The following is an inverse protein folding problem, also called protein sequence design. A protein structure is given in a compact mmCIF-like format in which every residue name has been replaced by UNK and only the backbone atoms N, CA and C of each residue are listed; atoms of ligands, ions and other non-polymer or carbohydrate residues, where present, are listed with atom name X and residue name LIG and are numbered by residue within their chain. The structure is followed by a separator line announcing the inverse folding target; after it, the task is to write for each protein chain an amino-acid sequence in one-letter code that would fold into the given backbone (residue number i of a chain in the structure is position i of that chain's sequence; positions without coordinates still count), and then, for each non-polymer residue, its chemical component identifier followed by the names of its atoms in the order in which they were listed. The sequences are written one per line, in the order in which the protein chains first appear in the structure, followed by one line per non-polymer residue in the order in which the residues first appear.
data_IF_217854030462
#
_entry.id   IF_217854030462
#
_cell.length_a   1.000
_cell.length_b   1.000
_cell.length_c   1.000
_cell.angle_alpha   90.00
_cell.angle_beta   90.00
_cell.angle_gamma   90.00
#
_symmetry.space_group_name_H-M   'P 1'
#
loop_
_entity.id
_entity.type
_entity.pdbx_description
1 polymer ?
#
# COMPACT_ATOMS: atom_id res chain seq x y z
N UNK A 1 -29.45 -54.49 19.92
CA UNK A 1 -30.23 -54.10 19.92
C UNK A 1 -30.80 -54.12 18.47
N UNK A 2 -31.88 -54.38 18.05
CA UNK A 2 -32.66 -54.89 16.42
C UNK A 2 -32.81 -53.90 15.89
N UNK A 3 -31.61 -53.98 14.60
CA UNK A 3 -31.78 -53.12 13.64
C UNK A 3 -32.98 -52.45 12.63
N UNK A 4 -34.20 -53.58 12.86
CA UNK A 4 -35.20 -53.28 12.62
C UNK A 4 -35.59 -51.57 13.06
N UNK A 5 -35.74 -52.13 14.42
CA UNK A 5 -36.02 -50.79 15.71
C UNK A 5 -35.38 -49.49 15.27
N UNK A 6 -33.93 -49.58 15.27
CA UNK A 6 -33.28 -48.51 14.73
C UNK A 6 -33.65 -47.81 13.42
N UNK A 7 -33.80 -48.58 12.47
CA UNK A 7 -34.57 -48.01 11.42
C UNK A 7 -35.66 -47.48 11.32
N UNK A 8 -36.43 -47.76 12.64
CA UNK A 8 -37.85 -47.24 12.33
C UNK A 8 -37.86 -46.28 13.37
N UNK A 9 -36.78 -46.20 13.97
CA UNK A 9 -36.82 -44.89 15.49
C UNK A 9 -36.18 -43.97 14.04
N UNK A 10 -35.16 -44.17 13.47
CA UNK A 10 -34.95 -43.27 12.17
C UNK A 10 -35.72 -42.72 11.13
N UNK A 11 -36.25 -43.83 10.93
CA UNK A 11 -37.76 -43.34 9.91
C UNK A 11 -38.57 -42.30 11.03
N UNK A 12 -39.12 -42.61 12.43
CA UNK A 12 -39.72 -42.00 12.80
C UNK A 12 -39.23 -40.61 13.18
N UNK A 13 -37.96 -40.25 13.25
CA UNK A 13 -37.39 -39.26 13.45
C UNK A 13 -37.34 -37.94 12.16
N UNK A 14 -37.48 -39.06 11.20
CA UNK A 14 -36.98 -38.66 9.60
C UNK A 14 -37.79 -37.64 8.77
N UNK A 15 -39.14 -37.99 9.33
CA UNK A 15 -40.57 -37.34 9.29
C UNK A 15 -39.98 -35.71 8.92
N UNK A 16 -40.33 -35.12 7.66
CA UNK A 16 -39.99 -33.47 7.83
C UNK A 16 -41.75 -32.90 8.57
N UNK A 17 -40.88 -31.64 9.29
CA UNK A 17 -42.37 -31.32 9.53
C UNK A 17 -43.37 -30.35 9.01
N UNK A 18 -44.61 -30.66 9.31
CA UNK A 18 -45.74 -29.86 8.61
C UNK A 18 -45.60 -29.01 7.56
N UNK A 19 -45.30 -27.47 7.77
CA UNK A 19 -44.45 -26.83 7.22
C UNK A 19 -43.10 -26.46 6.73
N UNK A 20 -42.55 -27.84 6.66
CA UNK A 20 -41.02 -27.69 6.21
C UNK A 20 -41.20 -28.16 5.24
N UNK A 21 -41.99 -27.81 4.11
CA UNK A 21 -41.63 -27.52 2.18
C UNK A 21 -42.57 -26.00 2.07
N UNK A 22 -43.24 -25.70 3.00
CA UNK A 22 -43.32 -24.29 2.67
C UNK A 22 -42.49 -23.55 2.44
N UNK A 23 -42.84 -22.46 1.61
CA UNK A 23 -42.09 -21.42 0.88
C UNK A 23 -41.73 -20.61 2.26
N UNK A 24 -40.30 -20.59 2.34
CA UNK A 24 -39.94 -19.55 3.00
C UNK A 24 -40.42 -17.75 3.36
N UNK A 25 -40.58 -17.78 2.13
CA UNK A 25 -41.05 -16.21 1.69
C UNK A 25 -41.97 -16.05 0.86
N UNK A 26 -43.04 -15.59 1.07
CA UNK A 26 -44.46 -15.93 0.45
C UNK A 26 -44.24 -14.59 -0.36
N UNK A 27 -43.71 -12.86 0.28
CA UNK A 27 -44.41 -11.88 0.01
C UNK A 27 -42.72 -11.46 -0.66
N UNK A 28 -42.90 -11.66 -2.14
CA UNK A 28 -41.20 -11.15 -2.87
C UNK A 28 -41.95 -9.98 -3.64
N UNK A 29 -40.88 -9.19 -3.56
CA UNK A 29 -41.63 -7.73 -3.86
C UNK A 29 -40.64 -8.00 -5.31
N UNK A 30 -41.03 -8.47 -6.48
CA UNK A 30 -40.25 -7.83 -7.40
C UNK A 30 -40.07 -6.72 -7.96
N UNK A 31 -40.80 -5.85 -7.63
CA UNK A 31 -40.48 -4.45 -8.39
C UNK A 31 -39.11 -3.89 -7.23
N UNK A 32 -38.69 -4.19 -6.71
CA UNK A 32 -38.22 -3.76 -5.25
C UNK A 32 -36.66 -4.80 -6.19
N UNK A 33 -36.29 -5.67 -6.59
CA UNK A 33 -35.64 -6.54 -7.17
C UNK A 33 -35.57 -6.27 -8.37
N UNK A 34 -36.26 -5.55 -9.60
CA UNK A 34 -36.34 -5.47 -10.64
C UNK A 34 -35.15 -3.38 -10.28
N UNK A 35 -35.67 -2.61 -9.47
CA UNK A 35 -35.20 -1.59 -9.56
C UNK A 35 -33.29 -1.31 -8.89
N UNK A 36 -33.28 -2.72 -8.00
CA UNK A 36 -32.13 -3.10 -7.62
C UNK A 36 -31.35 -3.47 -8.91
N UNK A 37 -31.59 -4.43 -9.73
CA UNK A 37 -30.73 -4.57 -10.96
C UNK A 37 -30.49 -3.41 -11.73
N UNK A 38 -31.85 -2.43 -12.06
CA UNK A 38 -31.20 -1.57 -12.82
C UNK A 38 -30.37 -0.40 -12.32
N UNK A 39 -30.18 -0.68 -10.99
CA UNK A 39 -29.43 0.82 -10.23
C UNK A 39 -27.97 0.16 -10.20
N UNK A 40 -27.96 -1.52 -10.49
CA UNK A 40 -26.67 -2.31 -10.69
C UNK A 40 -26.07 -1.87 -12.22
N UNK A 41 -26.46 -1.57 -13.08
CA UNK A 41 -26.68 -1.63 -14.67
C UNK A 41 -26.20 -0.29 -14.89
N UNK A 42 -27.19 0.48 -14.12
CA UNK A 42 -26.71 2.19 -13.71
C UNK A 42 -25.13 2.35 -13.70
N UNK A 43 -24.86 1.97 -12.33
CA UNK A 43 -23.48 1.72 -11.79
C UNK A 43 -22.69 1.53 -12.15
N UNK A 44 -22.80 0.22 -12.65
CA UNK A 44 -21.24 -0.33 -14.06
C UNK A 44 -21.17 0.54 -15.26
N UNK A 45 -22.28 1.14 -15.52
CA UNK A 45 -22.43 1.92 -16.88
C UNK A 45 -21.89 3.51 -16.76
N UNK A 46 -22.35 3.88 -15.41
CA UNK A 46 -21.18 5.02 -14.88
C UNK A 46 -20.12 4.83 -14.55
N UNK A 47 -19.59 3.68 -13.95
CA UNK A 47 -18.41 3.47 -13.34
C UNK A 47 -17.42 3.55 -14.91
N UNK A 48 -17.81 2.61 -16.20
CA UNK A 48 -17.20 2.61 -17.53
C UNK A 48 -17.10 4.08 -17.99
N UNK A 49 -17.58 4.28 -17.60
CA UNK A 49 -17.54 6.04 -18.50
C UNK A 49 -16.73 7.10 -17.39
N UNK A 50 -16.97 7.02 -16.42
CA UNK A 50 -15.84 7.66 -15.01
C UNK A 50 -14.32 7.12 -15.26
N UNK A 51 -14.25 5.33 -15.10
CA UNK A 51 -12.99 5.19 -15.23
C UNK A 51 -12.14 5.87 -16.61
N UNK A 52 -12.87 5.55 -17.58
CA UNK A 52 -12.28 6.53 -19.24
C UNK A 52 -12.02 7.57 -18.88
N UNK A 53 -12.72 8.73 -18.39
CA UNK A 53 -12.28 10.10 -18.08
C UNK A 53 -11.07 10.22 -17.13
N UNK A 54 -11.00 9.34 -16.26
CA UNK A 54 -9.75 9.44 -15.25
C UNK A 54 -8.45 9.09 -15.82
N UNK A 55 -8.51 8.20 -16.75
CA UNK A 55 -7.46 7.67 -17.59
C UNK A 55 -7.08 8.87 -18.35
N UNK A 56 -8.12 9.12 -18.84
CA UNK A 56 -7.38 10.20 -19.70
C UNK A 56 -6.84 11.68 -18.56
N UNK A 57 -7.20 12.06 -18.03
CA UNK A 57 -7.02 12.89 -17.17
C UNK A 57 -5.70 12.49 -16.92
N UNK A 58 -4.86 11.16 -16.41
CA UNK A 58 -4.14 10.45 -15.94
C UNK A 58 -2.53 10.97 -16.98
N UNK A 59 -3.32 10.31 -18.32
CA UNK A 59 -2.71 10.68 -19.74
C UNK A 59 -2.61 11.70 -20.39
N UNK A 60 -3.24 13.06 -19.88
CA UNK A 60 -2.83 14.17 -20.46
C UNK A 60 -2.91 15.07 -19.21
N UNK A 61 -2.77 15.04 -18.57
CA UNK A 61 -2.20 15.96 -17.10
C UNK A 61 -1.61 15.30 -16.04
N UNK A 62 -1.62 14.30 -15.69
CA UNK A 62 -0.34 13.77 -14.83
C UNK A 62 0.48 13.14 -15.17
N UNK A 63 0.69 12.48 -16.46
CA UNK A 63 1.63 12.34 -17.07
C UNK A 63 2.42 13.51 -17.57
N UNK A 64 1.62 14.39 -18.51
CA UNK A 64 2.79 15.89 -18.43
C UNK A 64 3.42 16.31 -17.52
N UNK A 65 2.69 16.24 -16.28
CA UNK A 65 2.67 17.44 -14.68
C UNK A 65 4.34 16.44 -14.59
N UNK A 66 4.45 15.18 -14.36
CA UNK A 66 5.50 14.27 -14.30
C UNK A 66 6.81 14.50 -15.22
N UNK A 67 6.39 14.46 -16.50
CA UNK A 67 7.32 14.66 -17.27
C UNK A 67 8.16 16.12 -16.97
N UNK A 68 7.38 17.47 -17.07
CA UNK A 68 7.96 18.76 -16.91
C UNK A 68 9.07 18.55 -15.16
N UNK A 69 8.38 17.85 -14.05
CA UNK A 69 9.43 18.07 -13.05
C UNK A 69 10.01 16.84 -12.99
N UNK A 70 10.26 15.91 -13.73
CA UNK A 70 10.97 14.96 -13.94
C UNK A 70 12.11 15.42 -14.53
N UNK A 71 12.24 16.46 -15.63
CA UNK A 71 13.14 16.82 -16.26
C UNK A 71 13.73 18.30 -15.15
N UNK A 72 12.62 18.90 -14.54
CA UNK A 72 13.63 20.18 -13.13
C UNK A 72 14.27 19.33 -12.16
N UNK A 73 13.97 18.45 -11.85
CA UNK A 73 14.15 17.58 -10.68
C UNK A 73 15.72 17.22 -11.54
N UNK A 74 16.27 16.27 -12.92
CA UNK A 74 16.79 15.88 -13.27
C UNK A 74 17.99 17.03 -13.43
N UNK A 75 17.96 18.28 -13.65
CA UNK A 75 18.80 19.37 -13.41
C UNK A 75 19.69 19.77 -12.27
N UNK A 76 18.24 20.12 -11.40
CA UNK A 76 19.02 19.83 -10.13
C UNK A 76 19.93 18.88 -9.40
N UNK A 77 19.17 17.90 -9.58
CA UNK A 77 19.97 16.39 -9.14
C UNK A 77 21.37 16.06 -10.02
N UNK A 78 21.81 16.52 -11.13
CA UNK A 78 22.76 16.93 -11.56
C UNK A 78 23.96 17.74 -11.09
N UNK A 79 23.56 19.14 -10.69
CA UNK A 79 24.26 20.17 -9.71
C UNK A 79 24.37 19.32 -8.37
N UNK A 80 23.52 18.87 -7.74
CA UNK A 80 23.87 18.09 -6.76
C UNK A 80 24.53 16.55 -6.74
N UNK A 81 24.91 16.08 -7.80
CA UNK A 81 25.80 14.68 -8.03
C UNK A 81 27.21 15.90 -8.22
N UNK A 82 27.17 16.46 -9.22
CA UNK A 82 28.82 16.83 -9.22
C UNK A 82 28.52 17.58 -7.87
N UNK A 83 28.63 18.52 -7.03
CA UNK A 83 28.33 19.07 -6.13
C UNK A 83 29.11 18.14 -4.58
N UNK A 84 28.69 16.72 -5.08
CA UNK A 84 28.83 15.53 -4.19
C UNK A 84 30.22 15.08 -4.84
N UNK A 85 30.68 14.87 -6.02
CA UNK A 85 32.22 14.73 -6.16
C UNK A 85 32.74 15.71 -5.88
N UNK A 86 32.66 16.59 -5.79
CA UNK A 86 33.59 17.86 -5.28
C UNK A 86 34.05 17.83 -3.86
N UNK A 87 32.99 17.11 -2.76
CA UNK A 87 32.73 17.22 -1.71
C UNK A 87 33.70 15.17 -1.59
N UNK A 88 33.25 14.51 -2.25
CA UNK A 88 34.42 13.43 -2.24
C UNK A 88 35.73 13.68 -1.94
N UNK A 89 36.97 14.40 -2.57
CA UNK A 89 37.98 14.94 -2.63
C UNK A 89 38.49 15.71 -1.45
N UNK A 90 37.63 16.42 -0.43
CA UNK A 90 37.91 17.57 0.21
C UNK A 90 38.35 15.93 1.22
N UNK A 91 39.76 16.25 2.14
CA UNK A 91 40.21 15.85 2.88
C UNK A 91 39.78 15.75 4.07
N UNK A 92 40.01 14.82 5.24
CA UNK A 92 39.19 15.20 6.66
C UNK A 92 39.63 16.32 8.02
N UNK A 93 40.98 16.62 7.10
CA UNK A 93 41.42 17.71 7.73
C UNK A 93 40.74 19.10 7.07
N UNK A 94 40.29 19.22 6.06
CA UNK A 94 39.81 20.07 5.89
C UNK A 94 38.26 20.05 5.85
N UNK A 95 37.37 19.10 6.30
CA UNK A 95 35.98 18.97 6.75
C UNK A 95 35.85 19.75 8.09
N UNK A 96 34.77 20.66 8.22
CA UNK A 96 34.19 21.68 8.92
C UNK A 96 34.16 20.23 10.38
N UNK A 97 34.72 21.28 11.51
CA UNK A 97 34.42 20.47 12.75
C UNK A 97 33.07 20.70 13.19
N UNK A 98 32.65 19.32 13.04
CA UNK A 98 30.94 18.98 13.85
C UNK A 98 30.88 20.00 15.19
N UNK A 99 29.14 20.15 15.48
CA UNK A 99 28.73 20.78 16.69
C UNK A 99 28.97 19.51 17.72
N UNK A 100 28.85 20.11 18.83
CA UNK A 100 28.77 19.19 19.66
C UNK A 100 27.45 18.12 19.77
N UNK A 101 26.12 18.56 19.47
CA UNK A 101 25.08 18.04 18.49
C UNK A 101 25.15 17.15 17.59
N UNK A 102 26.12 17.23 16.75
CA UNK A 102 25.89 16.42 15.70
C UNK A 102 27.11 15.35 15.96
N UNK A 103 26.58 14.20 15.38
CA UNK A 103 27.03 12.73 15.13
C UNK A 103 27.47 12.49 16.48
N UNK A 104 26.30 12.62 18.13
CA UNK A 104 26.46 12.59 19.00
C UNK A 104 26.36 10.25 18.41
N UNK A 105 27.17 9.79 19.48
CA UNK A 105 27.29 8.51 20.11
C UNK A 105 26.69 7.98 21.59
N UNK A 106 26.05 8.03 22.07
CA UNK A 106 25.59 7.36 23.56
C UNK A 106 25.89 6.08 23.97
N UNK A 107 25.70 5.25 22.90
CA UNK A 107 26.17 3.70 22.81
C UNK A 107 26.87 3.61 21.17
N UNK A 108 27.07 2.83 20.81
CA UNK A 108 27.97 2.21 19.81
C UNK A 108 26.01 1.72 19.15
N UNK A 109 26.33 1.79 18.00
CA UNK A 109 25.58 0.36 17.32
C UNK A 109 25.72 -0.80 17.21
N UNK A 110 24.80 -2.03 17.18
CA UNK A 110 24.85 -3.25 17.85
C UNK A 110 25.02 -4.17 16.13
N UNK A 111 25.29 -3.24 15.63
CA UNK A 111 25.89 -3.49 13.75
C UNK A 111 27.21 -2.79 13.27
N UNK A 112 27.66 -3.28 12.09
CA UNK A 112 28.91 -2.97 11.48
C UNK A 112 29.99 -2.17 13.00
N UNK A 113 30.48 -1.15 12.23
CA UNK A 113 31.75 -0.59 13.58
C UNK A 113 30.53 -0.25 14.43
N UNK A 114 29.86 0.24 14.30
CA UNK A 114 28.95 0.95 15.74
C UNK A 114 29.05 2.26 15.57
N UNK A 115 29.37 2.85 14.35
CA UNK A 115 28.83 4.07 14.29
C UNK A 115 28.02 4.85 13.35
N UNK A 116 28.05 3.85 11.89
CA UNK A 116 27.14 3.95 11.08
C UNK A 116 26.17 4.00 10.84
N UNK A 117 25.13 4.95 10.35
CA UNK A 117 23.49 4.57 10.06
C UNK A 117 22.79 3.54 9.21
N UNK A 118 21.74 2.99 9.11
CA UNK A 118 21.54 2.46 7.95
C UNK A 118 21.55 3.02 6.53
N UNK A 119 21.02 4.24 6.79
CA UNK A 119 21.32 5.39 4.95
C UNK A 119 22.44 6.60 5.15
N UNK A 120 23.71 5.08 5.71
CA UNK A 120 24.95 6.39 5.74
C UNK A 120 25.66 6.52 4.49
N UNK A 121 25.85 7.57 4.17
CA UNK A 121 27.04 7.93 3.16
C UNK A 121 27.98 9.02 3.27
N UNK A 122 28.92 7.96 3.22
CA UNK A 122 30.52 8.32 3.48
C UNK A 122 31.06 9.67 3.10
N UNK A 123 30.47 10.50 1.98
CA UNK A 123 30.77 11.69 1.31
C UNK A 123 30.41 12.81 2.18
N UNK A 124 29.15 12.81 2.48
CA UNK A 124 28.11 13.86 2.96
C UNK A 124 27.85 13.46 4.37
N UNK A 125 27.88 12.41 5.34
CA UNK A 125 27.75 11.70 6.50
C UNK A 125 29.20 11.72 7.30
N UNK A 126 30.15 12.42 7.93
CA UNK A 126 31.44 11.87 7.96
C UNK A 126 31.47 12.28 9.07
N UNK A 127 32.34 10.87 10.18
CA UNK A 127 32.07 11.40 11.62
C UNK A 127 33.90 11.18 11.70
N UNK A 128 34.17 12.68 11.78
CA UNK A 128 35.15 12.96 12.10
C UNK A 128 35.89 12.75 13.54
N UNK A 129 36.33 12.53 13.92
CA UNK A 129 37.10 12.11 15.61
C UNK A 129 38.45 13.57 15.65
N UNK A 130 37.87 13.94 16.13
CA UNK A 130 39.28 15.52 16.60
C UNK A 130 39.50 15.11 18.19
N UNK A 131 40.61 14.33 18.43
CA UNK A 131 41.42 13.90 19.55
C UNK A 131 41.69 15.50 19.98
#
# INVERSE_FOLDING_TARGET
MSSQILRQTIRRYSSLPKYALEPAFKNVDVKAANAFKHELEASQHHAKDTSKFWIRITAFVAVPAVALTAINTYFVEKEHAEHREHLEHISDEDWPKNYEYMNIRSKPFFWGDGDKTLFWNPIVNRHIRHE
#
